data_IF_574816245147
#
_entry.id   IF_574816245147
#
_cell.length_a   1.000
_cell.length_b   1.000
_cell.length_c   1.000
_cell.angle_alpha   90.00
_cell.angle_beta   90.00
_cell.angle_gamma   90.00
#
_symmetry.space_group_name_H-M   'P 1'
#
loop_
_entity.id
_entity.type
_entity.pdbx_description
1 polymer ?
#
# COMPACT_ATOMS: atom_id res chain seq x y z
N UNK A 1 13.87 19.52 19.28
CA UNK A 1 13.50 18.33 20.38
C UNK A 1 13.84 16.95 19.42
N UNK A 2 14.80 16.30 20.04
CA UNK A 2 15.22 15.05 19.81
C UNK A 2 13.69 14.04 19.57
N UNK A 3 13.57 13.34 18.58
CA UNK A 3 12.42 12.06 18.12
C UNK A 3 13.44 10.51 18.80
N UNK A 4 12.44 10.10 19.22
CA UNK A 4 13.33 8.53 19.10
C UNK A 4 12.18 7.63 18.61
N UNK A 5 12.64 6.99 17.37
CA UNK A 5 11.37 6.03 16.85
C UNK A 5 11.22 4.40 17.35
N UNK A 6 10.05 4.06 17.71
CA UNK A 6 9.84 2.98 18.63
C UNK A 6 9.63 1.53 17.37
N UNK A 7 8.12 2.13 16.62
CA UNK A 7 7.85 0.91 15.73
C UNK A 7 7.18 1.74 14.13
N UNK A 8 7.51 1.22 13.34
CA UNK A 8 6.03 0.93 12.18
C UNK A 8 5.76 -0.44 12.42
N UNK A 9 4.10 -0.04 12.14
CA UNK A 9 3.21 -1.18 11.82
C UNK A 9 1.76 -0.63 11.10
N UNK A 10 1.73 -1.89 10.64
CA UNK A 10 0.35 -1.92 9.50
C UNK A 10 -1.09 -2.37 9.73
N UNK A 11 -2.04 -1.80 10.62
CA UNK A 11 -2.98 -3.03 10.99
C UNK A 11 -4.07 -2.12 10.29
N UNK A 12 -5.09 -3.32 9.94
CA UNK A 12 -6.41 -2.54 9.27
C UNK A 12 -6.75 -1.71 8.17
N UNK A 13 -5.78 -1.28 7.33
CA UNK A 13 -5.19 -0.30 6.17
C UNK A 13 -4.96 0.87 6.63
N UNK A 14 -4.34 1.33 8.09
CA UNK A 14 -3.51 2.41 8.23
C UNK A 14 -1.66 1.97 8.78
N UNK A 15 -0.94 2.78 8.78
CA UNK A 15 0.19 2.11 9.22
C UNK A 15 0.59 3.41 10.70
N UNK A 16 0.45 3.05 11.72
CA UNK A 16 0.90 3.55 13.07
C UNK A 16 2.60 3.40 13.41
N UNK A 17 2.92 4.71 12.81
CA UNK A 17 4.59 5.26 13.55
C UNK A 17 4.61 5.56 15.30
N UNK A 18 5.02 4.95 15.64
CA UNK A 18 5.65 5.51 17.31
C UNK A 18 6.97 5.80 17.30
N UNK A 19 7.21 7.04 18.02
CA UNK A 19 8.31 7.43 18.87
C UNK A 19 7.97 8.11 20.36
N UNK A 20 9.10 7.68 20.58
CA UNK A 20 9.21 8.87 22.13
C UNK A 20 9.76 10.17 22.33
N UNK A 21 9.31 11.22 22.99
CA UNK A 21 9.79 12.33 22.82
C UNK A 21 10.32 12.51 24.34
N UNK A 22 11.46 13.32 24.90
CA UNK A 22 11.56 13.80 26.28
C UNK A 22 10.90 14.69 26.65
N UNK A 23 10.05 15.88 25.57
CA UNK A 23 9.14 16.91 25.64
C UNK A 23 8.06 16.51 25.79
N UNK A 24 6.70 16.83 26.23
CA UNK A 24 5.48 16.91 26.21
C UNK A 24 4.95 17.85 24.89
N UNK A 25 4.30 16.93 23.80
CA UNK A 25 4.28 17.46 22.14
C UNK A 25 2.82 18.42 22.63
N UNK A 26 1.60 17.47 22.97
CA UNK A 26 0.71 17.94 22.71
C UNK A 26 0.35 19.51 23.35
N UNK A 27 0.67 19.40 24.52
CA UNK A 27 -0.21 20.31 25.30
C UNK A 27 1.56 21.25 25.56
N UNK A 28 2.62 21.44 24.35
CA UNK A 28 4.32 21.90 24.58
C UNK A 28 3.48 23.97 24.47
N UNK A 29 2.97 24.42 23.88
CA UNK A 29 2.46 25.52 23.46
C UNK A 29 2.13 26.12 24.80
N UNK A 30 0.73 25.39 24.86
CA UNK A 30 -0.05 25.63 26.25
C UNK A 30 0.71 25.80 27.68
N UNK A 31 1.99 25.05 27.59
CA UNK A 31 2.39 25.13 29.00
C UNK A 31 3.42 26.30 29.10
N UNK A 32 4.13 26.74 27.91
CA UNK A 32 5.07 27.77 27.71
C UNK A 32 3.96 29.13 27.26
N UNK A 33 3.44 29.10 26.50
CA UNK A 33 2.51 30.37 26.31
C UNK A 33 0.92 30.60 25.88
N UNK A 34 0.59 29.70 27.01
CA UNK A 34 -1.03 29.85 27.01
C UNK A 34 -1.61 28.81 25.27
N UNK A 35 -3.37 29.00 25.63
CA UNK A 35 -4.06 28.48 24.40
C UNK A 35 -4.00 29.22 23.22
N UNK A 36 -2.59 28.16 22.48
CA UNK A 36 -2.64 28.22 20.97
C UNK A 36 -1.94 27.72 20.14
N UNK A 37 -2.41 26.27 20.50
CA UNK A 37 -1.73 24.92 19.42
C UNK A 37 -2.30 24.73 18.60
N UNK A 38 -2.33 25.15 17.23
CA UNK A 38 -3.15 24.51 16.07
C UNK A 38 -3.30 22.76 15.51
N UNK A 39 -2.11 22.26 15.73
CA UNK A 39 -1.94 21.03 15.60
C UNK A 39 -0.34 20.37 15.42
N UNK A 40 -0.08 18.99 15.21
CA UNK A 40 0.95 18.65 14.83
C UNK A 40 1.21 17.50 14.08
N UNK A 41 1.47 17.86 13.22
CA UNK A 41 2.05 17.02 12.12
C UNK A 41 3.60 16.05 11.82
N UNK A 42 3.62 15.36 11.73
CA UNK A 42 4.53 14.16 11.27
C UNK A 42 4.77 13.98 9.67
N UNK A 43 5.94 14.33 9.25
CA UNK A 43 6.67 14.06 7.88
C UNK A 43 7.38 13.96 7.72
N UNK A 44 7.60 12.65 6.50
CA UNK A 44 8.65 12.28 6.19
C UNK A 44 8.52 12.13 4.64
N UNK A 45 10.19 12.66 3.64
CA UNK A 45 10.42 12.71 2.77
C UNK A 45 10.65 11.69 2.38
N UNK A 46 9.86 10.84 1.04
CA UNK A 46 9.78 9.83 0.65
C UNK A 46 10.66 9.56 -0.89
N UNK A 47 11.33 11.24 -1.22
CA UNK A 47 11.87 11.47 -1.93
C UNK A 47 12.88 12.69 -1.73
N UNK A 48 13.73 13.25 -2.47
CA UNK A 48 15.01 13.85 -2.48
C UNK A 48 14.53 15.54 -1.77
N UNK A 49 13.17 15.89 -1.90
CA UNK A 49 12.98 16.88 -1.35
C UNK A 49 12.14 16.67 0.33
N UNK A 50 13.68 17.26 0.78
CA UNK A 50 13.14 17.62 2.50
C UNK A 50 13.35 18.84 2.85
N UNK A 51 12.46 19.76 1.92
CA UNK A 51 12.02 20.88 2.86
C UNK A 51 11.49 20.69 3.61
N UNK A 52 10.67 20.45 4.93
CA UNK A 52 10.06 20.40 5.86
C UNK A 52 9.38 21.45 6.15
N UNK A 53 9.40 22.43 5.85
CA UNK A 53 8.70 24.33 5.94
C UNK A 53 7.27 24.07 5.63
N UNK A 54 6.47 24.67 6.72
CA UNK A 54 4.94 24.02 6.96
C UNK A 54 4.66 25.29 5.78
N UNK A 55 4.04 24.86 4.95
CA UNK A 55 3.28 25.54 3.18
C UNK A 55 4.51 25.03 1.93
N UNK A 56 5.58 24.28 2.64
CA UNK A 56 5.63 23.88 1.07
C UNK A 56 5.19 22.83 0.58
N UNK A 57 5.75 22.80 -0.80
CA UNK A 57 4.42 21.16 -1.43
C UNK A 57 5.78 20.19 -1.80
N UNK A 58 5.74 19.28 -0.47
CA UNK A 58 6.33 17.85 -0.53
C UNK A 58 5.37 17.18 -1.47
N UNK A 59 6.22 16.45 -2.47
CA UNK A 59 5.57 15.89 -3.36
C UNK A 59 5.29 14.02 -3.28
N UNK A 60 6.48 14.08 -2.60
CA UNK A 60 6.41 12.56 -2.35
C UNK A 60 6.80 12.75 -0.81
N UNK A 61 5.31 12.11 0.60
CA UNK A 61 5.70 12.31 1.63
C UNK A 61 4.64 11.50 2.70
N UNK A 62 5.36 10.49 3.54
CA UNK A 62 4.68 9.97 4.47
C UNK A 62 3.91 11.00 5.52
N UNK A 63 2.77 11.41 6.02
CA UNK A 63 2.20 12.21 6.80
C UNK A 63 1.06 11.52 7.43
N UNK A 64 1.17 11.98 8.70
CA UNK A 64 0.06 11.74 9.86
C UNK A 64 -0.01 13.11 10.58
N UNK A 65 -1.12 13.11 11.59
CA UNK A 65 -1.24 13.76 12.47
C UNK A 65 -0.53 13.04 14.18
N UNK A 66 -0.33 13.74 14.94
CA UNK A 66 0.27 12.81 16.07
C UNK A 66 -0.91 12.75 17.23
N UNK A 67 -0.98 11.74 17.87
CA UNK A 67 -1.71 11.49 18.86
C UNK A 67 -0.91 11.14 20.17
N UNK A 68 -1.18 11.23 21.73
CA UNK A 68 -0.52 11.12 22.60
C UNK A 68 -1.05 9.32 23.03
N UNK A 69 0.03 9.03 23.29
CA UNK A 69 -0.30 7.30 23.92
C UNK A 69 -0.14 7.22 25.36
N UNK A 70 0.73 8.04 26.13
CA UNK A 70 1.29 7.93 27.11
C UNK A 70 2.41 7.93 27.89
N UNK A 71 2.85 8.31 29.14
CA UNK A 71 4.00 8.21 29.82
C UNK A 71 4.91 7.11 29.57
N UNK A 72 6.02 7.26 29.05
CA UNK A 72 7.14 6.02 29.27
C UNK A 72 7.37 5.67 30.59
N UNK A 73 7.51 4.35 30.50
CA UNK A 73 8.37 3.73 31.80
C UNK A 73 10.01 3.68 32.13
N UNK A 74 9.74 4.51 31.10
CA UNK A 74 11.95 4.67 31.34
C UNK A 74 11.42 6.61 31.72
N UNK A 75 11.39 6.96 30.82
CA UNK A 75 11.46 8.59 30.95
C UNK A 75 10.85 9.23 30.06
N UNK A 76 9.85 10.11 29.87
CA UNK A 76 9.49 11.03 28.64
C UNK A 76 8.04 10.50 28.13
N UNK A 77 7.70 10.96 27.24
CA UNK A 77 6.21 10.69 26.71
C UNK A 77 6.41 9.61 25.12
N UNK A 78 5.54 8.91 25.23
CA UNK A 78 4.97 7.88 23.84
C UNK A 78 3.84 8.61 22.98
N UNK A 79 4.30 9.02 21.82
CA UNK A 79 3.56 9.02 20.60
C UNK A 79 2.90 7.87 19.62
N UNK A 80 2.03 8.11 19.20
CA UNK A 80 1.70 7.67 17.51
C UNK A 80 1.39 8.45 16.62
N UNK A 81 1.30 8.00 15.33
CA UNK A 81 1.35 8.71 14.07
C UNK A 81 0.58 7.55 13.51
N UNK A 82 -0.98 8.10 13.12
CA UNK A 82 -1.73 7.80 11.80
C UNK A 82 -1.16 8.31 10.43
N UNK A 83 -0.37 7.70 9.76
CA UNK A 83 0.36 7.70 8.87
C UNK A 83 -0.13 7.21 7.51
N UNK A 84 -0.23 8.17 6.77
CA UNK A 84 -0.50 7.70 5.20
C UNK A 84 0.58 8.34 3.94
N UNK A 85 1.10 7.40 3.18
CA UNK A 85 1.61 7.90 1.94
C UNK A 85 0.94 8.30 0.91
N UNK A 86 1.52 9.56 0.55
CA UNK A 86 0.79 10.56 -0.14
C UNK A 86 1.48 11.07 -1.72
N UNK A 87 1.03 11.21 -2.75
CA UNK A 87 1.12 12.12 -4.03
C UNK A 87 0.89 13.48 -3.42
N UNK A 88 0.96 14.63 -3.83
CA UNK A 88 1.02 15.64 -3.16
C UNK A 88 0.81 17.11 -4.52
N UNK A 89 0.02 17.39 -5.03
CA UNK A 89 0.31 18.16 -6.15
C UNK A 89 1.15 19.51 -6.00
N UNK A 90 2.33 20.23 -6.90
CA UNK A 90 2.56 21.15 -6.84
C UNK A 90 2.35 22.56 -5.87
N UNK A 91 0.88 22.89 -6.42
CA UNK A 91 0.26 23.53 -6.24
C UNK A 91 -0.59 23.03 -4.92
N UNK A 92 -0.67 22.34 -4.19
CA UNK A 92 -1.83 21.53 -3.09
C UNK A 92 -2.90 21.37 -3.55
N UNK A 93 -3.08 21.40 -4.05
CA UNK A 93 -4.67 21.30 -4.83
C UNK A 93 -5.16 19.91 -4.54
N UNK A 94 -4.44 19.22 -4.63
CA UNK A 94 -4.88 17.31 -4.33
C UNK A 94 -4.02 16.78 -3.47
N UNK A 95 -4.41 16.10 -2.46
CA UNK A 95 -3.50 14.95 -2.74
C UNK A 95 -3.83 13.61 -2.57
N UNK A 96 -3.16 12.53 -3.10
CA UNK A 96 -3.71 11.14 -3.24
C UNK A 96 -3.03 9.97 -3.13
N UNK A 97 -3.39 8.94 -1.79
CA UNK A 97 -2.69 8.01 -1.44
C UNK A 97 -2.08 7.35 -2.29
N UNK A 98 -0.54 6.66 -1.68
CA UNK A 98 0.21 6.21 -3.26
C UNK A 98 0.12 4.38 -2.78
N UNK A 99 0.16 4.02 -4.01
CA UNK A 99 -0.22 2.35 -4.04
C UNK A 99 1.55 1.88 -3.44
N UNK A 100 0.98 0.42 -3.20
CA UNK A 100 2.23 -0.18 -2.70
C UNK A 100 3.54 -0.22 -3.56
N UNK A 101 3.38 -0.37 -5.08
CA UNK A 101 4.33 -0.39 -6.24
C UNK A 101 5.06 0.67 -6.01
N UNK A 102 4.62 1.96 -6.11
CA UNK A 102 4.67 3.17 -5.88
C UNK A 102 5.94 3.53 -4.39
N UNK A 103 5.48 3.46 -3.59
CA UNK A 103 6.04 3.23 -2.42
C UNK A 103 7.46 2.00 -2.39
N UNK A 104 7.57 1.54 -3.22
CA UNK A 104 8.37 0.37 -3.14
C UNK A 104 9.39 0.72 -3.88
N UNK A 105 8.80 1.66 -5.25
CA UNK A 105 10.11 2.17 -6.12
C UNK A 105 10.41 3.09 -5.27
N UNK A 106 10.14 4.36 -4.51
CA UNK A 106 10.75 5.51 -3.87
C UNK A 106 11.34 5.11 -3.02
N UNK A 107 11.45 3.89 -2.09
CA UNK A 107 12.50 3.39 -0.97
C UNK A 107 13.40 2.64 -1.55
N UNK A 108 13.15 1.97 -3.00
CA UNK A 108 14.00 0.96 -3.47
C UNK A 108 15.68 1.18 -2.75
N UNK A 109 16.43 2.62 -3.16
CA UNK A 109 17.92 2.56 -3.08
C UNK A 109 17.94 3.23 -1.75
N UNK A 110 16.88 3.49 -0.75
CA UNK A 110 16.78 4.12 0.86
C UNK A 110 17.14 3.07 1.75
N UNK A 111 18.31 3.63 2.66
CA UNK A 111 18.50 2.43 3.81
C UNK A 111 17.19 3.48 4.98
N UNK A 112 17.47 4.44 4.97
CA UNK A 112 16.27 5.18 5.77
C UNK A 112 15.61 6.84 5.30
N UNK A 113 14.96 6.91 6.04
CA UNK A 113 14.00 8.24 5.37
C UNK A 113 13.90 9.58 6.23
N UNK A 114 14.45 10.41 6.14
CA UNK A 114 13.92 11.27 7.20
C UNK A 114 13.14 11.97 7.78
N UNK A 115 12.45 12.13 8.60
CA UNK A 115 11.02 12.41 8.92
C UNK A 115 11.24 13.50 9.95
N UNK A 116 10.51 14.52 10.09
CA UNK A 116 10.28 15.92 11.03
C UNK A 116 8.90 16.01 11.66
N UNK A 117 8.74 16.41 12.97
CA UNK A 117 7.45 16.96 13.40
C UNK A 117 7.22 18.75 13.02
N UNK A 118 6.69 18.99 12.44
CA UNK A 118 5.74 20.39 13.05
C UNK A 118 5.08 20.59 14.08
N UNK A 119 4.89 21.20 14.86
CA UNK A 119 3.65 21.75 15.68
C UNK A 119 3.90 23.83 15.41
N UNK A 120 2.36 23.83 14.75
CA UNK A 120 1.75 25.13 14.73
C UNK A 120 0.98 25.45 15.42
N UNK A 121 1.40 27.00 16.08
CA UNK A 121 0.34 27.62 16.81
C UNK A 121 0.23 29.29 16.84
N UNK A 122 -0.72 29.51 17.17
CA UNK A 122 -1.26 31.02 16.30
C UNK A 122 0.28 32.30 17.08
N UNK A 123 0.14 33.00 16.16
CA UNK A 123 1.32 33.99 16.88
C UNK A 123 2.68 33.44 16.87
N UNK A 124 3.04 32.41 16.43
CA UNK A 124 4.16 31.76 16.50
C UNK A 124 5.16 31.26 15.28
N UNK A 125 5.93 31.26 14.81
CA UNK A 125 6.61 30.13 13.94
C UNK A 125 6.28 28.81 14.20
N UNK A 126 6.02 27.87 12.76
CA UNK A 126 5.78 26.78 13.51
C UNK A 126 7.99 26.05 13.86
N UNK A 127 7.43 25.18 14.84
CA UNK A 127 8.46 24.31 15.48
C UNK A 127 8.53 23.16 14.97
N UNK A 128 9.94 22.71 14.62
CA UNK A 128 10.50 21.74 14.03
C UNK A 128 11.26 20.94 15.39
N UNK A 129 10.61 19.33 15.04
CA UNK A 129 11.98 18.71 15.63
C UNK A 129 13.07 18.64 14.93
N UNK A 130 14.34 17.50 15.91
CA UNK A 130 15.54 17.16 14.67
C UNK A 130 14.93 16.17 13.83
N UNK A 131 15.76 15.94 12.66
CA UNK A 131 15.49 14.92 11.90
C UNK A 131 15.73 13.67 12.78
N UNK A 132 14.55 12.90 12.56
CA UNK A 132 14.26 11.06 12.82
C UNK A 132 14.71 10.65 11.65
N UNK A 133 15.26 9.43 11.44
CA UNK A 133 15.48 8.24 10.75
C UNK A 133 14.64 7.20 10.44
N UNK A 134 13.90 7.22 10.11
CA UNK A 134 12.78 5.66 9.55
C UNK A 134 13.63 4.90 8.88
N UNK A 135 13.82 3.80 9.59
CA UNK A 135 14.34 2.53 9.02
C UNK A 135 13.09 2.33 7.68
N UNK A 136 14.06 2.02 6.09
CA UNK A 136 12.94 1.60 5.23
C UNK A 136 12.84 0.20 4.91
N UNK A 137 13.81 -0.64 5.85
CA UNK A 137 13.46 -2.11 5.89
C UNK A 137 12.12 -2.31 6.82
N UNK A 138 11.66 -1.62 8.13
CA UNK A 138 10.61 -1.63 8.68
C UNK A 138 9.68 -0.89 7.70
N UNK A 139 9.45 0.31 7.27
CA UNK A 139 8.92 0.77 6.36
C UNK A 139 8.02 -0.41 5.17
N UNK A 140 8.91 -0.82 4.85
CA UNK A 140 8.89 -2.16 3.32
C UNK A 140 8.34 -3.18 4.25
N UNK A 141 8.38 -3.53 5.61
CA UNK A 141 8.04 -5.04 5.56
C UNK A 141 6.44 -4.76 6.19
N UNK A 142 6.18 -3.81 6.52
CA UNK A 142 4.40 -3.37 6.69
C UNK A 142 3.59 -3.04 5.46
N UNK A 143 4.70 -2.11 4.51
CA UNK A 143 4.10 -2.27 3.06
C UNK A 143 3.88 -3.37 2.51
N UNK A 144 4.29 -4.65 2.87
CA UNK A 144 4.36 -5.63 2.56
C UNK A 144 3.31 -6.77 2.50
N UNK A 145 2.35 -5.92 3.85
CA UNK A 145 1.16 -6.56 4.10
C UNK A 145 0.22 -5.85 3.99
N UNK A 146 0.43 -4.53 3.45
CA UNK A 146 -0.80 -3.83 2.87
C UNK A 146 -1.35 -4.73 2.12
N UNK A 147 -2.45 -5.18 2.29
CA UNK A 147 -3.83 -5.52 1.40
C UNK A 147 -3.95 -4.22 0.38
N UNK A 148 -3.98 -4.07 -0.66
CA UNK A 148 -4.36 -3.48 -1.91
C UNK A 148 -6.33 -3.31 -1.51
N UNK A 149 -6.69 -2.69 -0.73
CA UNK A 149 -8.26 -3.02 -1.30
C UNK A 149 -8.43 -2.33 -2.74
N UNK A 150 -8.20 -3.57 -3.45
CA UNK A 150 -8.25 -3.27 -4.98
C UNK A 150 -10.32 -2.64 -4.80
N UNK A 151 -10.32 -1.77 -5.52
CA UNK A 151 -11.74 -1.46 -5.93
C UNK A 151 -12.54 -2.25 -6.32
N UNK A 152 -13.57 -2.64 -5.42
CA UNK A 152 -14.31 -3.59 -5.93
C UNK A 152 -14.98 -3.18 -7.63
N UNK A 153 -14.70 -3.77 -8.47
CA UNK A 153 -15.21 -3.03 -9.53
C UNK A 153 -16.55 -3.11 -9.51
N UNK A 154 -17.20 -2.02 -9.19
CA UNK A 154 -18.25 -1.55 -9.97
C UNK A 154 -18.61 -0.95 -11.59
N UNK A 155 -19.45 -1.56 -12.24
CA UNK A 155 -19.98 -1.10 -13.32
C UNK A 155 -20.42 0.32 -12.96
N UNK A 156 -19.72 1.75 -13.74
CA UNK A 156 -20.22 2.55 -13.42
C UNK A 156 -22.04 2.64 -14.38
N UNK A 157 -23.09 3.37 -13.55
CA UNK A 157 -24.78 3.38 -13.90
C UNK A 157 -24.28 3.73 -15.38
N UNK A 158 -24.91 3.32 -16.28
CA UNK A 158 -25.37 3.64 -17.72
C UNK A 158 -26.20 5.19 -17.45
N UNK A 159 -25.45 6.41 -18.04
CA UNK A 159 -26.07 7.17 -17.63
C UNK A 159 -26.57 7.27 -19.30
N UNK A 160 -28.28 7.24 -19.60
CA UNK A 160 -28.26 7.51 -20.59
C UNK A 160 -28.98 8.78 -21.59
N UNK A 161 -28.11 9.35 -22.65
CA UNK A 161 -27.99 10.68 -23.26
C UNK A 161 -26.53 10.78 -23.50
N UNK A 162 -25.53 10.62 -22.71
CA UNK A 162 -23.84 10.69 -22.59
C UNK A 162 -23.42 9.83 -23.33
N UNK A 163 -22.51 10.08 -24.52
CA UNK A 163 -21.58 9.79 -25.70
C UNK A 163 -20.49 9.09 -24.95
N UNK A 164 -20.26 7.77 -24.78
CA UNK A 164 -18.95 7.26 -24.09
C UNK A 164 -17.83 7.58 -24.24
N UNK A 165 -16.89 8.81 -23.58
CA UNK A 165 -15.59 9.14 -23.51
C UNK A 165 -14.91 8.08 -24.15
N UNK A 166 -15.09 6.59 -24.65
CA UNK A 166 -13.97 5.87 -24.76
C UNK A 166 -14.69 5.38 -26.40
N UNK A 167 -14.32 4.92 -27.02
CA UNK A 167 -14.48 4.24 -28.03
C UNK A 167 -15.51 3.08 -27.89
N UNK A 168 -16.51 2.99 -28.16
CA UNK A 168 -17.08 1.15 -27.76
C UNK A 168 -16.16 0.55 -28.56
N UNK A 169 -15.60 -0.11 -27.93
CA UNK A 169 -14.33 -1.39 -28.25
C UNK A 169 -15.46 -2.36 -28.19
N UNK A 170 -15.52 -2.95 -29.20
CA UNK A 170 -16.34 -4.20 -29.29
C UNK A 170 -15.45 -4.74 -28.09
N UNK A 171 -16.17 -5.91 -27.22
CA UNK A 171 -15.47 -6.40 -25.68
C UNK A 171 -14.74 -7.21 -26.65
N UNK A 172 -13.64 -7.00 -26.96
CA UNK A 172 -12.48 -8.31 -27.39
C UNK A 172 -13.11 -9.68 -26.77
N UNK A 173 -13.29 -10.57 -27.71
CA UNK A 173 -13.62 -11.92 -27.64
C UNK A 173 -12.95 -12.47 -26.49
N UNK A 174 -13.48 -12.89 -25.25
CA UNK A 174 -12.60 -13.81 -24.39
C UNK A 174 -12.68 -14.75 -24.89
N UNK A 175 -11.85 -16.00 -24.88
CA UNK A 175 -11.77 -17.23 -24.59
C UNK A 175 -11.21 -17.71 -23.16
N UNK A 176 -12.44 -18.43 -22.90
CA UNK A 176 -12.37 -19.13 -21.36
C UNK A 176 -12.90 -20.84 -21.63
N UNK A 177 -11.96 -21.53 -21.13
CA UNK A 177 -12.49 -22.67 -20.27
C UNK A 177 -12.11 -23.26 -19.22
N UNK A 178 -12.51 -24.53 -18.97
CA UNK A 178 -12.11 -25.56 -18.22
C UNK A 178 -12.03 -26.86 -18.27
N UNK A 179 -10.43 -27.18 -18.41
CA UNK A 179 -10.44 -28.38 -19.27
C UNK A 179 -10.53 -29.66 -18.07
N UNK A 180 -11.43 -30.89 -18.42
CA UNK A 180 -12.19 -31.54 -17.66
C UNK A 180 -10.48 -32.98 -17.78
N UNK A 181 -10.25 -33.15 -16.51
CA UNK A 181 -9.06 -34.58 -16.99
C UNK A 181 -9.92 -35.72 -16.04
N UNK A 182 -10.05 -36.71 -17.06
CA UNK A 182 -10.70 -37.56 -17.00
C UNK A 182 -9.25 -39.39 -16.95
N UNK A 183 -9.83 -40.20 -16.33
CA UNK A 183 -9.28 -41.72 -16.03
C UNK A 183 -10.26 -42.06 -17.55
N UNK A 184 -9.12 -42.82 -18.63
CA UNK A 184 -9.58 -43.24 -20.04
C UNK A 184 -10.13 -44.87 -20.05
N UNK A 185 -9.37 -45.11 -18.82
CA UNK A 185 -10.18 -46.65 -18.27
C UNK A 185 -11.32 -47.02 -17.28
N UNK A 186 -11.96 -45.91 -16.89
CA UNK A 186 -13.20 -45.94 -16.14
C UNK A 186 -13.55 -44.91 -16.94
N UNK A 187 -13.67 -43.68 -17.47
CA UNK A 187 -14.35 -42.75 -18.09
C UNK A 187 -14.77 -41.57 -16.94
N UNK A 188 -14.46 -41.74 -15.49
CA UNK A 188 -14.77 -41.14 -14.60
C UNK A 188 -13.85 -39.86 -14.11
N UNK A 189 -14.13 -38.37 -13.78
CA UNK A 189 -13.48 -37.31 -13.59
C UNK A 189 -11.89 -37.90 -12.68
N UNK A 190 -10.82 -37.48 -12.91
CA UNK A 190 -9.68 -37.15 -11.99
C UNK A 190 -9.45 -36.12 -10.97
N UNK A 191 -10.42 -36.20 -9.84
CA UNK A 191 -10.00 -35.00 -8.91
C UNK A 191 -8.81 -34.94 -8.50
N UNK A 192 -8.56 -33.47 -8.04
CA UNK A 192 -7.07 -33.50 -6.94
C UNK A 192 -5.88 -34.18 -7.60
N UNK A 193 -5.79 -34.23 -8.83
CA UNK A 193 -4.57 -34.62 -9.25
C UNK A 193 -3.90 -33.48 -9.90
N UNK A 194 -2.62 -33.17 -9.51
CA UNK A 194 -1.57 -32.05 -10.29
C UNK A 194 -1.27 -32.29 -12.26
N UNK A 195 -1.27 -31.14 -12.48
CA UNK A 195 -1.53 -31.13 -13.94
C UNK A 195 -0.51 -29.92 -13.90
N UNK A 196 -0.13 -30.02 -15.68
CA UNK A 196 0.33 -28.25 -16.40
C UNK A 196 -0.12 -28.16 -17.55
N UNK A 197 -0.67 -26.85 -17.84
CA UNK A 197 -1.01 -26.55 -19.14
C UNK A 197 -0.25 -26.03 -19.46
N UNK A 198 0.65 -26.20 -20.49
CA UNK A 198 1.16 -25.39 -21.95
C UNK A 198 0.76 -24.70 -22.81
N UNK A 199 1.01 -23.50 -22.80
CA UNK A 199 0.04 -22.05 -23.82
C UNK A 199 0.85 -22.26 -24.64
N UNK A 200 0.40 -21.30 -25.98
CA UNK A 200 0.93 -21.56 -27.36
C UNK A 200 2.13 -20.65 -27.02
N UNK A 201 2.82 -19.61 -26.22
CA UNK A 201 3.64 -19.13 -26.12
C UNK A 201 4.80 -19.57 -25.51
N UNK A 202 4.40 -20.98 -24.73
CA UNK A 202 5.51 -21.71 -23.78
C UNK A 202 5.43 -21.36 -22.77
N UNK A 203 4.44 -20.64 -21.96
CA UNK A 203 4.33 -20.91 -20.72
C UNK A 203 3.82 -21.59 -19.99
N UNK A 204 4.13 -22.21 -18.53
CA UNK A 204 3.22 -23.17 -18.68
C UNK A 204 2.96 -22.88 -16.75
N UNK A 205 1.21 -23.07 -17.07
CA UNK A 205 0.37 -23.25 -15.59
C UNK A 205 0.08 -24.57 -15.51
N UNK A 206 0.69 -24.23 -13.61
CA UNK A 206 0.83 -25.67 -12.88
C UNK A 206 -0.32 -25.49 -11.85
N UNK A 207 -1.23 -26.58 -12.03
CA UNK A 207 -2.18 -26.42 -10.62
C UNK A 207 -2.96 -27.75 -10.19
N UNK A 208 -4.22 -27.95 -9.72
CA UNK A 208 -4.22 -29.30 -9.22
C UNK A 208 -5.90 -29.28 -9.32
N UNK A 209 -6.53 -30.37 -9.90
CA UNK A 209 -7.70 -30.68 -10.30
C UNK A 209 -9.14 -30.47 -9.37
N UNK A 210 -10.10 -29.58 -9.50
CA UNK A 210 -11.08 -29.83 -8.48
C UNK A 210 -11.65 -31.22 -8.08
N UNK A 211 -13.08 -31.09 -7.24
CA UNK A 211 -13.47 -32.80 -7.46
C UNK A 211 -13.93 -33.27 -8.55
N UNK A 212 -14.35 -32.44 -9.28
CA UNK A 212 -14.77 -33.04 -10.64
C UNK A 212 -13.69 -33.24 -11.90
N UNK A 213 -12.64 -33.01 -11.13
CA UNK A 213 -11.30 -33.42 -12.26
C UNK A 213 -11.47 -32.20 -13.02
N UNK A 214 -11.46 -30.95 -12.84
CA UNK A 214 -11.54 -29.78 -13.87
C UNK A 214 -10.39 -28.99 -13.41
N UNK A 215 -9.61 -28.14 -14.24
CA UNK A 215 -8.43 -27.08 -14.36
C UNK A 215 -8.74 -25.91 -13.61
N UNK A 216 -8.25 -25.20 -13.23
CA UNK A 216 -8.64 -23.59 -13.43
C UNK A 216 -9.43 -22.89 -14.95
N UNK A 217 -9.55 -22.10 -14.66
CA UNK A 217 -10.19 -21.48 -15.73
C UNK A 217 -9.15 -20.57 -16.57
N UNK A 218 -8.99 -21.41 -17.69
CA UNK A 218 -8.08 -21.05 -18.80
C UNK A 218 -8.59 -19.67 -19.77
N UNK A 219 -7.71 -18.40 -19.33
CA UNK A 219 -8.62 -17.49 -20.34
C UNK A 219 -7.23 -16.85 -20.84
N UNK A 220 -7.71 -16.42 -22.58
CA UNK A 220 -7.35 -15.82 -23.65
C UNK A 220 -7.88 -14.48 -24.41
N UNK A 221 -7.31 -13.81 -24.56
CA UNK A 221 -7.74 -12.21 -25.44
C UNK A 221 -7.83 -13.02 -27.18
N UNK A 222 -7.41 -14.30 -27.21
CA UNK A 222 -7.28 -14.82 -28.76
C UNK A 222 -7.56 -16.40 -28.58
N UNK A 223 -7.85 -16.82 -29.57
CA UNK A 223 -8.12 -18.57 -29.96
C UNK A 223 -6.82 -18.75 -29.68
N UNK A 224 -6.62 -19.83 -29.11
CA UNK A 224 -5.56 -20.39 -28.82
C UNK A 224 -5.94 -22.19 -28.94
N UNK A 225 -4.36 -22.98 -28.85
CA UNK A 225 -4.75 -24.34 -28.54
C UNK A 225 -3.23 -24.17 -26.99
N UNK A 226 -3.81 -24.81 -26.30
CA UNK A 226 -3.16 -25.10 -25.23
C UNK A 226 -3.11 -26.44 -25.11
N UNK A 227 -1.79 -26.81 -24.35
CA UNK A 227 -1.78 -28.71 -24.29
C UNK A 227 -1.88 -29.01 -22.64
N UNK A 228 -2.51 -29.96 -21.78
CA UNK A 228 -2.43 -30.47 -20.70
C UNK A 228 -2.23 -32.03 -20.43
N UNK A 229 -1.38 -31.55 -19.47
CA UNK A 229 -0.57 -32.63 -18.99
C UNK A 229 -0.98 -32.77 -17.69
N UNK A 230 -0.69 -34.57 -17.44
CA UNK A 230 -0.45 -34.72 -16.00
C UNK A 230 0.89 -34.20 -14.80
N UNK A 231 1.04 -33.63 -13.74
CA UNK A 231 2.23 -33.32 -13.39
C UNK A 231 2.09 -34.60 -12.16
N UNK A 232 2.84 -35.70 -12.93
CA UNK A 232 2.68 -36.47 -12.11
C UNK A 232 4.57 -36.72 -11.28
N UNK A 233 4.08 -36.28 -10.39
CA UNK A 233 5.19 -36.71 -9.31
C UNK A 233 6.24 -37.91 -9.26
N UNK A 234 7.61 -37.67 -10.42
CA UNK A 234 7.77 -39.20 -10.30
C UNK A 234 8.16 -39.15 -8.89
N UNK A 235 7.80 -40.67 -9.00
CA UNK A 235 8.19 -41.59 -7.71
C UNK A 235 9.23 -41.46 -6.87
#
# INVERSE_FOLDING_TARGET
>A
MPLEFTSFTYHDGSYSLRFRSDEEIISLFERHTGDGQIGEWFTCALDNDQDFTVGHAMIYSLVGGVDFEGISEIKGYNYVVNAHFYKTTPDRSTQTELLKPAIQRLLADKSSIPCKLSITAFLYDAYYSKTLQLPVDQVLTEVARHRERLAQWQPEPIVIGRSPLVPRIEPLPLYSDRLQIIDNDTGRPRGYVAYVVKRSDGYLEHGETDFNGLTHEVMSLTRETVKLYLDDSVP
#
